data_IF_064893428863
#
_entry.id   IF_064893428863
#
_cell.length_a   1.000
_cell.length_b   1.000
_cell.length_c   1.000
_cell.angle_alpha   90.00
_cell.angle_beta   90.00
_cell.angle_gamma   90.00
#
_symmetry.space_group_name_H-M   'P 1'
#
loop_
_entity.id
_entity.type
_entity.pdbx_description
1 polymer ?
#
# COMPACT_ATOMS: atom_id res chain seq x y z
N UNK A 1 -8.86 -6.49 -17.52
CA UNK A 1 -8.24 -6.31 -15.92
C UNK A 1 -7.38 -7.42 -15.36
N UNK A 2 -5.87 -7.14 -14.51
CA UNK A 2 -5.38 -8.43 -13.64
C UNK A 2 -6.00 -8.53 -12.83
N UNK A 3 -7.11 -8.56 -11.81
CA UNK A 3 -8.13 -8.36 -10.86
C UNK A 3 -9.24 -8.37 -11.40
N UNK A 4 -10.10 -8.86 -10.50
CA UNK A 4 -12.08 -8.51 -10.21
C UNK A 4 -12.40 -7.55 -9.69
N UNK A 5 -13.16 -6.94 -10.21
CA UNK A 5 -14.01 -5.61 -9.21
C UNK A 5 -14.70 -6.25 -7.81
N UNK A 6 -14.78 -7.63 -7.70
CA UNK A 6 -15.02 -8.10 -6.60
C UNK A 6 -13.50 -7.86 -5.21
N UNK A 7 -12.27 -7.65 -5.99
CA UNK A 7 -11.06 -7.76 -5.25
C UNK A 7 -11.24 -7.12 -3.49
N UNK A 8 -11.65 -6.16 -3.47
CA UNK A 8 -11.76 -4.76 -2.64
C UNK A 8 -12.77 -5.08 -1.48
N UNK A 9 -13.70 -5.67 -2.06
CA UNK A 9 -14.96 -5.70 -1.75
C UNK A 9 -15.31 -7.13 -0.47
N UNK A 10 -14.25 -7.95 -0.78
CA UNK A 10 -14.91 -9.80 -0.27
C UNK A 10 -13.96 -9.70 0.94
N UNK A 11 -12.97 -8.98 1.21
CA UNK A 11 -12.24 -8.77 2.64
C UNK A 11 -12.94 -7.73 3.59
N UNK A 12 -13.69 -8.24 4.46
CA UNK A 12 -14.41 -7.87 5.42
C UNK A 12 -14.00 -7.82 6.34
N UNK A 13 -13.89 -6.81 7.57
CA UNK A 13 -13.70 -6.51 9.03
C UNK A 13 -13.78 -5.14 9.26
N UNK A 14 -13.98 -5.57 10.76
CA UNK A 14 -14.56 -4.07 11.16
C UNK A 14 -12.93 -3.17 11.12
N UNK A 15 -13.94 -2.13 11.05
CA UNK A 15 -12.74 -0.93 10.71
C UNK A 15 -12.14 -0.82 9.46
N UNK A 16 -12.93 -1.20 8.67
CA UNK A 16 -12.59 -0.98 7.48
C UNK A 16 -12.76 0.38 6.39
N UNK A 17 -11.99 0.80 5.77
CA UNK A 17 -12.17 1.92 5.30
C UNK A 17 -12.96 1.63 4.03
N UNK A 18 -14.27 2.81 3.50
CA UNK A 18 -15.22 2.24 3.09
C UNK A 18 -14.57 2.40 1.20
N UNK A 19 -14.54 1.91 1.10
CA UNK A 19 -14.19 1.58 -0.69
C UNK A 19 -13.96 2.84 -1.75
N UNK A 20 -15.56 3.01 -1.40
CA UNK A 20 -15.87 4.55 -2.62
C UNK A 20 -15.42 5.60 -1.84
N UNK A 21 -14.70 6.24 -0.79
CA UNK A 21 -14.27 6.93 -0.20
C UNK A 21 -12.73 7.11 -0.27
N UNK A 22 -12.07 6.07 -0.40
CA UNK A 22 -10.49 5.73 -0.73
C UNK A 22 -10.79 5.53 -2.26
N UNK A 23 -11.66 4.81 -2.87
CA UNK A 23 -11.65 5.29 -4.43
C UNK A 23 -11.25 6.70 -4.90
N UNK A 24 -12.28 7.52 -4.38
CA UNK A 24 -12.33 9.00 -4.45
C UNK A 24 -11.06 9.40 -3.95
N UNK A 25 -9.88 9.14 -3.15
CA UNK A 25 -9.15 9.46 -2.15
C UNK A 25 -8.03 9.34 -3.36
N UNK A 26 -7.72 8.09 -3.78
CA UNK A 26 -6.96 7.56 -5.49
C UNK A 26 -7.33 8.41 -6.40
N UNK A 27 -8.16 8.66 -6.49
CA UNK A 27 -8.97 9.68 -7.88
C UNK A 27 -8.31 11.11 -7.46
N UNK A 28 -8.38 11.88 -6.58
CA UNK A 28 -8.08 12.94 -6.00
C UNK A 28 -6.53 13.28 -6.20
N UNK A 29 -5.70 11.91 -5.37
CA UNK A 29 -4.03 11.97 -5.89
C UNK A 29 -3.36 12.25 -7.21
N UNK A 30 -4.81 11.31 -8.14
CA UNK A 30 -4.35 11.13 -9.50
C UNK A 30 -4.95 12.55 -10.48
N UNK A 31 -5.49 13.21 -9.64
CA UNK A 31 -5.73 13.97 -10.75
C UNK A 31 -5.20 15.48 -10.00
N UNK A 32 -3.79 15.15 -8.95
CA UNK A 32 -3.64 16.58 -8.24
C UNK A 32 -2.27 16.35 -8.91
N UNK A 33 -1.57 14.85 -9.11
CA UNK A 33 -0.58 14.70 -9.87
C UNK A 33 0.33 14.84 -10.92
N UNK A 34 1.52 15.03 -11.72
CA UNK A 34 1.97 15.10 -13.03
C UNK A 34 1.53 13.94 -13.77
N UNK A 35 0.68 12.42 -12.94
CA UNK A 35 0.29 11.68 -13.83
C UNK A 35 -0.82 11.34 -14.56
N UNK A 36 -1.73 12.18 -13.88
CA UNK A 36 -3.12 12.37 -14.49
C UNK A 36 -3.48 11.98 -16.19
N UNK A 37 -2.52 12.79 -16.73
CA UNK A 37 -2.70 12.49 -18.35
C UNK A 37 -1.83 10.99 -18.77
N UNK A 38 -1.20 10.41 -18.15
CA UNK A 38 -0.54 9.02 -18.67
C UNK A 38 -1.38 7.66 -18.06
N UNK A 39 -1.96 7.40 -19.19
CA UNK A 39 -2.53 6.04 -18.69
C UNK A 39 -1.84 5.05 -18.60
N UNK A 40 -0.78 5.22 -17.24
CA UNK A 40 0.33 3.98 -17.24
C UNK A 40 -0.12 3.18 -16.57
N UNK A 41 -0.20 1.99 -16.88
CA UNK A 41 -0.47 1.00 -16.44
C UNK A 41 0.99 0.57 -14.86
N UNK A 42 1.91 1.19 -14.91
CA UNK A 42 3.34 1.22 -14.32
C UNK A 42 3.19 2.33 -12.82
N UNK A 43 2.18 3.05 -13.01
CA UNK A 43 2.26 3.84 -11.58
C UNK A 43 1.94 3.03 -10.30
N UNK A 44 2.33 3.18 -9.47
CA UNK A 44 3.03 2.39 -8.07
C UNK A 44 2.12 3.67 -6.80
N UNK A 45 1.16 2.78 -6.40
CA UNK A 45 0.26 3.71 -5.09
C UNK A 45 1.09 2.75 -3.84
N UNK A 46 1.45 3.99 -2.97
CA UNK A 46 1.59 3.79 -1.64
C UNK A 46 0.25 4.13 -0.84
N UNK A 47 0.02 2.86 0.40
CA UNK A 47 -0.14 3.47 1.51
C UNK A 47 0.76 3.01 2.51
N UNK A 48 1.09 3.65 3.31
CA UNK A 48 2.05 4.17 4.14
C UNK A 48 1.49 3.93 5.52
N UNK A 49 0.38 3.24 5.71
CA UNK A 49 -0.09 3.03 6.62
C UNK A 49 -1.43 2.24 6.38
N UNK A 50 -1.19 0.66 5.75
CA UNK A 50 -1.63 0.04 4.82
C UNK A 50 -3.40 -0.60 5.57
N UNK A 51 -3.02 -0.96 6.75
CA UNK A 51 -3.88 -2.10 7.26
C UNK A 51 -3.57 -3.29 6.77
N UNK A 52 -5.02 -3.52 6.22
CA UNK A 52 -5.30 -4.82 5.80
C UNK A 52 -5.15 -5.02 4.20
N UNK A 53 -4.80 -3.58 3.57
CA UNK A 53 -4.74 -3.42 2.10
C UNK A 53 -6.08 -2.63 1.15
N UNK A 54 -6.99 -2.20 2.03
CA UNK A 54 -8.06 -1.88 1.06
C UNK A 54 -7.80 -0.66 0.13
N UNK A 55 -6.91 0.19 0.48
CA UNK A 55 -6.45 1.17 -0.65
C UNK A 55 -5.62 0.72 -1.53
N UNK A 56 -5.04 -0.39 -1.18
CA UNK A 56 -3.58 -1.13 -2.49
C UNK A 56 -4.56 -2.30 -3.26
N UNK A 57 -5.72 -2.95 -2.82
CA UNK A 57 -6.72 -3.72 -3.57
C UNK A 57 -7.69 -2.68 -4.60
N UNK A 58 -7.62 -1.30 -3.94
CA UNK A 58 -8.62 -0.50 -4.85
C UNK A 58 -7.46 -0.34 -6.44
N UNK A 59 -6.11 0.22 -6.00
CA UNK A 59 -5.01 0.52 -6.94
C UNK A 59 -4.39 -0.89 -8.06
N UNK A 60 -4.58 -2.44 -6.93
CA UNK A 60 -4.27 -2.98 -8.21
C UNK A 60 -5.61 -3.11 -9.30
N UNK A 61 -7.11 -3.16 -8.45
CA UNK A 61 -8.42 -3.07 -9.84
C UNK A 61 -8.52 -1.72 -10.74
N UNK A 62 -7.39 -1.06 -10.31
CA UNK A 62 -7.00 -0.42 -11.95
C UNK A 62 -5.92 0.27 -12.17
N UNK A 63 -5.64 -1.17 -12.65
CA UNK A 63 -4.30 -1.66 -12.46
C UNK A 63 -3.33 -0.86 -12.51
N UNK A 64 -2.86 -0.60 -11.36
CA UNK A 64 -1.85 -0.42 -11.03
C UNK A 64 -1.25 -1.01 -9.99
N UNK A 65 0.19 -0.84 -9.89
CA UNK A 65 1.18 -1.58 -9.13
C UNK A 65 0.81 -0.91 -7.73
N UNK A 66 0.91 -1.67 -6.29
CA UNK A 66 0.53 -1.62 -4.93
C UNK A 66 1.86 -2.04 -3.91
N UNK A 67 1.93 -0.67 -2.91
CA UNK A 67 3.01 -0.87 -1.70
C UNK A 67 2.97 -0.77 -0.57
N UNK A 68 2.74 -1.23 0.09
CA UNK A 68 1.97 -0.58 1.79
C UNK A 68 2.63 -0.81 2.80
N UNK A 69 3.11 0.03 3.48
CA UNK A 69 3.80 -0.32 5.15
C UNK A 69 2.89 -0.33 6.20
N UNK A 70 2.74 -1.54 7.00
CA UNK A 70 1.73 -1.66 8.71
C UNK A 70 2.85 -2.33 9.23
N UNK A 71 2.64 -1.53 10.27
CA UNK A 71 3.49 -2.61 11.40
C UNK A 71 2.62 -3.15 12.40
N UNK A 72 1.44 -3.32 12.01
CA UNK A 72 0.81 -4.59 12.56
C UNK A 72 0.98 -5.88 11.52
N UNK A 73 1.97 -6.77 12.28
CA UNK A 73 1.80 -8.18 11.60
C UNK A 73 1.08 -8.72 11.49
N UNK A 74 -0.01 -9.10 12.37
CA UNK A 74 -1.27 -9.81 11.81
C UNK A 74 -1.96 -9.19 10.70
N UNK A 75 -2.50 -7.69 10.89
CA UNK A 75 -3.21 -7.22 9.18
C UNK A 75 -1.94 -7.58 8.21
N UNK A 76 -0.92 -7.41 8.30
CA UNK A 76 -0.01 -7.76 7.30
C UNK A 76 -0.30 -9.27 7.10
N UNK A 77 -0.37 -10.30 7.59
CA UNK A 77 -0.62 -11.44 7.64
C UNK A 77 -2.28 -11.76 6.71
N UNK A 78 -3.01 -10.77 7.37
CA UNK A 78 -4.16 -11.71 6.75
C UNK A 78 -4.26 -11.07 5.47
N UNK A 79 -3.82 -9.34 5.35
CA UNK A 79 -3.70 -9.13 3.59
C UNK A 79 -3.22 -9.70 2.48
N UNK A 80 -2.12 -10.40 3.17
CA UNK A 80 -1.21 -11.83 2.20
C UNK A 80 -1.99 -12.68 2.07
N UNK A 81 -2.47 -13.54 3.11
CA UNK A 81 -3.39 -14.35 3.12
C UNK A 81 -4.52 -14.55 1.89
N UNK A 82 -5.21 -13.62 2.30
CA UNK A 82 -6.24 -13.23 1.61
C UNK A 82 -6.15 -13.00 -0.20
N UNK A 83 -4.83 -12.25 -0.27
CA UNK A 83 -4.32 -12.04 -1.42
C UNK A 83 -4.28 -13.19 -2.26
N UNK A 84 -3.42 -14.22 -1.48
CA UNK A 84 -3.03 -15.49 -1.86
C UNK A 84 -4.62 -16.35 -2.20
N UNK A 85 -5.33 -16.27 -0.83
CA UNK A 85 -6.71 -17.16 -1.44
C UNK A 85 -7.28 -16.46 -2.88
N UNK A 86 -7.02 -15.39 -2.99
CA UNK A 86 -7.83 -14.41 -4.01
C UNK A 86 -7.75 -15.15 -5.53
N UNK A 87 -6.02 -14.64 -5.50
CA UNK A 87 -5.57 -15.28 -6.39
C UNK A 87 -5.51 -16.82 -6.92
N UNK A 88 -5.55 -17.69 -5.81
CA UNK A 88 -5.87 -19.14 -6.08
C UNK A 88 -7.09 -19.32 -6.50
N UNK A 89 -7.95 -18.75 -5.87
CA UNK A 89 -9.84 -18.80 -6.24
C UNK A 89 -9.95 -18.77 -7.72
N UNK A 90 -9.60 -17.47 -7.89
CA UNK A 90 -9.62 -17.07 -9.43
C UNK A 90 -8.58 -17.22 -10.39
N UNK A 91 -8.08 -18.20 -10.28
CA UNK A 91 -6.91 -18.83 -11.20
C UNK A 91 -5.64 -17.89 -12.03
N UNK A 92 -5.61 -16.94 -11.31
CA UNK A 92 -4.62 -16.33 -11.64
C UNK A 92 -3.17 -16.48 -11.28
N UNK A 93 -2.77 -16.73 -12.27
CA UNK A 93 -1.14 -16.98 -12.42
C UNK A 93 -0.08 -15.79 -11.93
N UNK A 94 0.01 -16.45 -10.48
CA UNK A 94 1.21 -15.43 -9.22
C UNK A 94 2.54 -16.19 -9.49
N UNK A 95 3.62 -15.11 -8.70
CA UNK A 95 4.54 -15.79 -7.60
C UNK A 95 4.52 -14.66 -6.57
N UNK A 96 4.65 -15.48 -5.36
CA UNK A 96 4.74 -15.03 -4.01
C UNK A 96 6.14 -15.32 -3.30
N UNK A 97 6.85 -14.28 -3.27
CA UNK A 97 8.18 -13.96 -2.41
C UNK A 97 8.49 -13.37 -1.04
N UNK A 98 8.18 -14.03 -0.18
CA UNK A 98 8.73 -13.39 1.39
C UNK A 98 10.08 -13.49 1.60
N UNK A 99 10.50 -12.14 2.25
CA UNK A 99 12.02 -11.88 2.71
C UNK A 99 11.77 -10.55 3.37
N UNK A 100 13.02 -10.89 4.72
CA UNK A 100 13.45 -9.65 5.16
C UNK A 100 14.56 -8.46 4.41
N UNK A 101 13.55 -6.52 5.04
CA UNK A 101 14.39 -5.97 5.06
C UNK A 101 15.02 -5.50 5.69
N UNK A 102 16.64 -5.04 5.57
CA UNK A 102 17.47 -4.34 6.13
C UNK A 102 17.60 -3.01 6.26
N UNK A 103 17.38 -2.45 7.49
CA UNK A 103 17.49 -1.49 7.93
C UNK A 103 18.47 -0.92 9.01
N UNK A 104 19.28 0.01 8.52
CA UNK A 104 21.03 0.54 9.05
C UNK A 104 21.34 -0.93 9.94
N UNK A 105 21.49 -1.51 8.36
CA UNK A 105 22.56 -3.26 8.79
C UNK A 105 21.64 -4.40 10.30
N UNK A 106 20.29 -4.03 10.17
CA UNK A 106 19.54 -5.04 10.72
C UNK A 106 18.07 -5.26 10.40
N UNK A 107 17.61 -6.37 10.56
CA UNK A 107 16.04 -6.48 9.87
C UNK A 107 15.01 -5.66 10.51
N UNK A 108 14.94 -4.22 9.79
CA UNK A 108 14.07 -3.46 10.14
C UNK A 108 12.38 -3.76 9.21
N UNK A 109 12.08 -4.62 8.65
CA UNK A 109 10.80 -5.05 8.25
C UNK A 109 10.72 -6.35 7.36
N UNK A 110 9.53 -7.04 7.26
CA UNK A 110 9.22 -8.18 6.10
C UNK A 110 8.78 -8.09 5.25
N UNK A 111 8.73 -8.34 3.87
CA UNK A 111 7.74 -8.17 2.71
C UNK A 111 7.42 -9.72 2.63
N UNK A 112 6.10 -9.38 2.01
CA UNK A 112 5.53 -9.94 1.34
C UNK A 112 5.21 -9.83 -0.42
N UNK A 113 5.98 -10.25 -1.37
CA UNK A 113 5.91 -9.44 -2.41
C UNK A 113 5.05 -10.63 -3.37
N UNK A 114 3.75 -10.03 -4.08
CA UNK A 114 3.24 -10.98 -5.34
C UNK A 114 3.43 -10.11 -6.49
N UNK A 115 3.48 -10.99 -7.63
CA UNK A 115 3.75 -10.63 -8.92
C UNK A 115 2.69 -11.31 -9.44
N UNK A 116 2.24 -11.03 -9.92
CA UNK A 116 0.51 -11.75 -11.41
C UNK A 116 0.46 -10.69 -12.44
N UNK A 117 -0.29 -12.18 -13.09
CA UNK A 117 -0.54 -11.28 -14.72
C UNK A 117 -2.31 -11.81 -14.56
N UNK A 118 -2.94 -11.55 -15.34
CA UNK A 118 -4.34 -12.32 -16.13
C UNK A 118 -4.06 -13.38 -16.96
N UNK A 119 -3.24 -13.49 -17.25
CA UNK A 119 -2.63 -14.84 -18.21
C UNK A 119 -1.37 -15.25 -17.90
N UNK A 120 -0.95 -16.72 -18.26
CA UNK A 120 0.60 -17.19 -18.34
C UNK A 120 1.25 -16.13 -19.73
N UNK A 121 0.55 -15.95 -20.43
CA UNK A 121 0.94 -15.24 -21.49
C UNK A 121 1.69 -14.07 -21.30
N UNK A 122 0.80 -13.36 -20.91
CA UNK A 122 1.16 -12.34 -19.97
C UNK A 122 2.28 -12.02 -19.09
N UNK A 123 2.03 -13.53 -18.07
CA UNK A 123 3.02 -13.38 -16.82
C UNK A 123 4.51 -13.30 -17.70
N UNK A 124 4.48 -14.59 -18.54
CA UNK A 124 6.05 -14.82 -19.20
C UNK A 124 6.36 -13.31 -20.15
N UNK A 125 5.64 -12.48 -20.53
CA UNK A 125 5.93 -11.29 -21.29
C UNK A 125 5.91 -10.39 -20.45
N UNK A 126 6.40 -10.49 -19.34
CA UNK A 126 6.61 -9.35 -18.15
C UNK A 126 5.52 -8.45 -17.39
N UNK A 127 4.60 -8.84 -18.64
CA UNK A 127 3.36 -7.74 -18.22
C UNK A 127 2.43 -8.10 -16.70
N UNK A 128 3.12 -7.62 -16.04
CA UNK A 128 3.02 -8.03 -14.55
C UNK A 128 1.70 -7.43 -13.60
N UNK A 129 1.91 -7.39 -12.33
CA UNK A 129 1.19 -6.40 -11.63
C UNK A 129 1.53 -7.05 -10.34
N UNK A 130 2.33 -6.09 -9.44
CA UNK A 130 2.72 -5.82 -8.57
C UNK A 130 2.20 -5.48 -7.07
N UNK A 131 2.14 -6.54 -5.94
CA UNK A 131 1.87 -6.26 -4.85
C UNK A 131 3.08 -6.43 -3.28
N UNK A 132 3.31 -5.34 -2.99
CA UNK A 132 4.06 -5.24 -2.08
C UNK A 132 4.01 -4.91 -0.84
N UNK A 133 3.90 -5.99 0.27
CA UNK A 133 3.08 -6.04 1.91
C UNK A 133 4.54 -5.74 2.44
N UNK A 134 4.70 -4.72 3.38
CA UNK A 134 5.64 -4.57 4.14
C UNK A 134 4.95 -4.51 5.60
N UNK A 135 5.89 -5.65 6.29
CA UNK A 135 5.40 -5.50 7.95
C UNK A 135 6.61 -4.23 8.31
N UNK A 136 6.50 -3.12 8.60
CA UNK A 136 7.69 -2.17 9.11
C UNK A 136 6.64 -0.56 9.68
N UNK A 137 7.57 -0.04 10.01
CA UNK A 137 7.35 1.73 10.61
C UNK A 137 7.53 2.33 9.59
N UNK A 138 6.32 3.03 9.52
CA UNK A 138 5.77 3.86 8.03
C UNK A 138 7.35 5.15 8.42
N UNK A 139 7.48 5.30 10.09
CA UNK A 139 8.66 6.65 9.78
C UNK A 139 10.42 6.42 8.95
N UNK A 140 10.43 4.64 8.75
CA UNK A 140 11.51 4.02 8.16
C UNK A 140 11.42 3.56 6.65
N UNK A 141 10.18 4.41 6.19
CA UNK A 141 9.86 4.51 4.46
C UNK A 141 11.43 4.71 4.21
N UNK A 142 11.91 5.50 3.95
CA UNK A 142 13.10 6.05 3.23
C UNK A 142 13.89 4.93 3.15
N UNK A 143 14.17 4.00 4.12
CA UNK A 143 15.26 2.60 4.29
C UNK A 143 14.72 1.34 3.53
N UNK A 144 12.86 1.65 3.48
CA UNK A 144 12.29 0.45 3.16
C UNK A 144 11.87 0.19 1.76
N UNK A 145 11.66 1.32 1.27
CA UNK A 145 11.53 1.78 -0.11
C UNK A 145 12.78 2.67 -0.65
N UNK A 146 12.70 2.02 -2.24
CA UNK A 146 13.86 3.09 -3.04
C UNK A 146 13.14 4.44 -3.12
N UNK A 147 13.97 5.33 -3.31
CA UNK A 147 13.94 6.54 -3.56
C UNK A 147 12.83 6.78 -4.72
N UNK A 148 12.03 7.82 -5.26
CA UNK A 148 11.49 8.34 -6.46
C UNK A 148 11.18 7.31 -6.82
N UNK A 149 10.16 6.06 -6.02
CA UNK A 149 9.67 4.69 -6.93
C UNK A 149 7.89 5.14 -6.33
N UNK A 150 7.67 5.56 -5.71
CA UNK A 150 5.83 5.66 -5.61
C UNK A 150 5.22 6.98 -6.18
N UNK A 151 4.48 6.64 -6.86
CA UNK A 151 3.49 7.93 -7.65
C UNK A 151 2.74 8.63 -7.08
N UNK A 152 1.85 7.73 -6.44
CA UNK A 152 0.57 8.25 -5.55
C UNK A 152 1.50 7.68 -4.44
N UNK A 153 0.61 8.86 -2.95
CA UNK A 153 0.69 7.97 -1.74
C UNK A 153 -0.74 8.17 -1.42
N UNK A 154 -1.83 7.28 -0.88
CA UNK A 154 -3.21 7.45 -0.55
C UNK A 154 -3.04 6.28 1.08
N UNK A 155 -3.33 7.33 2.24
CA UNK A 155 -3.59 6.71 3.44
C UNK A 155 -4.87 7.33 3.73
N UNK A 156 -5.79 6.24 4.39
CA UNK A 156 -6.50 6.42 5.49
C UNK A 156 -5.97 6.35 7.06
N UNK A 157 -5.17 7.02 7.20
CA UNK A 157 -4.62 7.26 8.69
C UNK A 157 -5.55 6.83 10.28
N UNK A 158 -5.07 5.66 10.92
CA UNK A 158 -5.90 5.00 11.76
C UNK A 158 -6.65 6.09 13.20
N UNK A 159 -7.87 6.13 13.37
CA UNK A 159 -8.18 6.32 14.59
C UNK A 159 -7.52 6.19 15.87
N UNK A 160 -7.16 7.55 16.82
CA UNK A 160 -6.84 7.23 17.89
C UNK A 160 -5.38 7.26 18.27
N UNK A 161 -5.00 6.63 19.20
CA UNK A 161 -3.40 6.59 19.60
C UNK A 161 -3.05 5.39 19.02
N UNK A 162 -2.00 4.66 18.08
CA UNK A 162 -1.11 3.95 18.13
C UNK A 162 -0.15 3.47 19.55
N UNK A 163 -0.34 2.52 19.71
CA UNK A 163 0.74 1.76 20.65
C UNK A 163 2.18 1.95 19.76
N UNK A 164 2.92 2.59 19.75
CA UNK A 164 4.20 2.49 19.28
C UNK A 164 5.37 1.61 20.02
N UNK A 165 6.45 0.80 19.05
CA UNK A 165 7.22 -0.31 19.85
C UNK A 165 8.02 -0.54 21.00
N UNK A 166 7.95 1.57 21.71
CA UNK A 166 8.56 1.11 22.60
C UNK A 166 7.85 1.80 23.96
N UNK A 167 6.45 1.42 24.03
CA UNK A 167 5.30 1.74 25.06
C UNK A 167 4.72 3.23 25.04
N UNK A 168 6.11 4.38 23.89
CA UNK A 168 5.17 5.21 24.21
C UNK A 168 4.28 5.60 23.39
N UNK A 169 2.91 6.17 23.92
CA UNK A 169 1.87 6.99 23.24
C UNK A 169 2.16 8.10 22.13
N UNK A 170 2.53 7.57 20.61
CA UNK A 170 2.47 8.82 20.03
C UNK A 170 1.19 9.15 19.65
N UNK A 171 1.22 10.29 19.56
CA UNK A 171 -0.03 10.65 18.10
C UNK A 171 -0.37 10.30 17.04
N UNK A 172 -1.33 9.56 16.27
CA UNK A 172 -1.14 9.73 14.53
C UNK A 172 -0.48 10.83 13.97
N UNK A 173 -0.46 12.17 14.55
CA UNK A 173 -0.14 13.19 13.98
C UNK A 173 2.02 12.85 14.37
N UNK A 174 1.96 12.93 15.29
CA UNK A 174 3.24 12.85 15.69
C UNK A 174 4.07 12.16 14.26
N UNK A 175 3.06 10.77 14.51
CA UNK A 175 3.39 9.13 13.55
C UNK A 175 4.48 10.12 12.37
N UNK A 176 2.90 10.47 11.74
CA UNK A 176 2.69 11.40 10.04
C UNK A 176 3.78 11.94 10.05
N UNK A 177 3.71 13.20 11.38
CA UNK A 177 5.02 14.42 11.40
C UNK A 177 6.42 13.67 11.25
N UNK A 178 6.66 12.97 11.53
CA UNK A 178 8.08 12.03 12.02
C UNK A 178 8.49 11.22 10.63
N UNK A 179 7.27 10.55 9.88
CA UNK A 179 7.17 10.17 8.56
C UNK A 179 7.30 10.88 7.30
N UNK A 180 6.94 12.24 7.56
CA UNK A 180 6.44 12.92 5.89
C UNK A 180 8.49 13.13 5.72
N UNK A 181 9.16 13.16 6.30
CA UNK A 181 10.41 13.17 4.98
C UNK A 181 10.60 12.08 4.33
N UNK A 182 10.23 10.81 5.01
CA UNK A 182 10.81 9.92 4.73
C UNK A 182 9.75 9.30 3.01
N UNK A 183 8.73 9.54 3.71
CA UNK A 183 7.39 9.62 2.60
C UNK A 183 7.63 10.63 1.14
N UNK A 184 8.42 11.43 1.23
CA UNK A 184 8.60 12.53 0.07
C UNK A 184 10.07 11.88 -0.63
N UNK A 185 11.15 11.46 0.12
CA UNK A 185 12.06 10.63 -0.18
C UNK A 185 11.83 9.77 -1.51
N UNK A 186 10.44 8.73 -0.80
CA UNK A 186 10.00 7.83 -1.62
C UNK A 186 8.92 8.21 -2.88
N UNK A 187 8.43 9.54 -3.06
CA UNK A 187 7.91 10.08 -3.61
C UNK A 187 8.59 10.25 -4.80
N UNK A 188 8.01 10.33 -6.32
CA UNK A 188 8.80 10.66 -7.62
C UNK A 188 8.56 11.99 -8.03
N UNK A 189 9.16 12.74 -8.69
CA UNK A 189 8.55 14.42 -8.91
C UNK A 189 7.08 14.06 -9.14
N UNK A 190 6.67 15.02 -9.14
CA UNK A 190 4.83 15.66 -9.38
C UNK A 190 4.06 14.22 -8.80
N UNK A 191 4.72 13.17 -7.58
CA UNK A 191 3.93 12.63 -7.26
C UNK A 191 3.47 13.33 -5.79
N UNK A 192 2.02 12.71 -5.78
CA UNK A 192 1.33 13.32 -4.30
C UNK A 192 0.52 12.62 -3.45
N UNK A 193 0.71 12.97 -1.80
CA UNK A 193 0.45 12.22 -1.02
C UNK A 193 -0.88 12.92 -0.59
N UNK A 194 -2.37 12.20 -0.66
CA UNK A 194 -3.33 12.38 -0.01
C UNK A 194 -3.76 11.45 1.40
N UNK A 195 -3.96 12.30 2.55
CA UNK A 195 -4.25 12.06 3.60
C UNK A 195 -5.37 11.88 4.56
N UNK A 196 -6.44 11.06 4.72
CA UNK A 196 -7.09 11.35 6.18
C UNK A 196 -6.86 11.37 7.07
N UNK A 197 -7.38 11.70 7.75
CA UNK A 197 -7.46 11.66 9.32
C UNK A 197 -8.57 12.49 9.76
N UNK A 198 -9.41 11.37 10.72
CA UNK A 198 -10.80 11.93 11.17
C UNK A 198 -10.67 12.71 12.51
N UNK A 199 -9.44 13.78 12.66
CA UNK A 199 -9.25 14.74 13.43
C UNK A 199 -10.75 16.00 13.42
N UNK A 200 -11.87 16.03 14.52
CA UNK A 200 -12.48 16.91 14.76
C UNK A 200 -11.45 18.20 14.73
N UNK A 201 -11.62 19.03 13.86
CA UNK A 201 -10.52 20.15 14.39
C UNK A 201 -11.20 20.47 15.61
N UNK A 202 -10.90 21.42 16.31
CA UNK A 202 -11.33 21.90 17.56
C UNK A 202 -12.11 23.28 17.22
#
# INVERSE_FOLDING_TARGET
NYVGEDLPALLKYKGKTNEMFTDTMLTMALAASAFMPVHDSQLVVCDPMAGRGTTLMLALRRGYHGVGLEIGKADVKEAADYMTRYLEFHRIKYKRTDSALTVRGQVGGRENKFVFSDSAEHFKAGDTRTLRLICGDTREAAALLKPNSVHLMVTDAPYGVQKGTAGRQDSIGGTIAAALPGWHSVLKPGGVPVSYTHQTLP
#
